data_IF_673618316442
#
_entry.id   IF_673618316442
#
_cell.length_a   1.000
_cell.length_b   1.000
_cell.length_c   1.000
_cell.angle_alpha   90.00
_cell.angle_beta   90.00
_cell.angle_gamma   90.00
#
_symmetry.space_group_name_H-M   'P 1'
#
loop_
_entity.id
_entity.type
_entity.pdbx_description
1 polymer ?
#
# COMPACT_ATOMS: atom_id res chain seq x y z
N UNK A 1 14.14 20.30 5.67
CA UNK A 1 12.94 18.64 5.09
C UNK A 1 11.84 19.82 5.28
N UNK A 2 10.94 19.09 4.60
CA UNK A 2 9.69 20.20 3.90
C UNK A 2 9.06 19.42 5.59
N UNK A 3 8.11 20.72 6.05
CA UNK A 3 7.05 20.73 6.88
C UNK A 3 6.04 19.88 6.88
N UNK A 4 5.37 18.77 8.38
CA UNK A 4 3.90 18.13 7.84
C UNK A 4 2.99 18.70 7.52
N UNK A 5 3.20 20.12 7.82
CA UNK A 5 2.01 20.89 7.25
C UNK A 5 2.03 20.94 5.50
N UNK A 6 3.06 21.16 4.66
CA UNK A 6 3.46 21.40 3.58
C UNK A 6 3.09 20.30 2.63
N UNK A 7 3.64 19.06 3.23
CA UNK A 7 2.92 17.53 2.92
C UNK A 7 1.72 17.39 2.88
N UNK A 8 1.20 17.49 3.82
CA UNK A 8 -0.59 17.37 3.96
C UNK A 8 -1.05 18.26 3.29
N UNK A 9 -1.03 19.97 2.34
CA UNK A 9 -1.46 20.44 1.82
C UNK A 9 -1.35 19.97 0.55
N UNK A 10 0.03 19.61 0.07
CA UNK A 10 -0.07 19.07 -0.98
C UNK A 10 -0.73 17.99 -1.54
N UNK A 11 -0.59 16.57 -0.69
CA UNK A 11 -1.12 16.05 -0.49
C UNK A 11 -2.98 16.20 -0.59
N UNK A 12 -3.65 17.02 -0.25
CA UNK A 12 -4.85 17.23 0.21
C UNK A 12 -5.01 17.98 -1.28
N UNK A 13 -4.81 18.95 -2.04
CA UNK A 13 -4.91 19.47 -2.98
C UNK A 13 -4.75 18.20 -4.10
N UNK A 14 -3.86 17.55 -4.04
CA UNK A 14 -3.81 16.16 -5.12
C UNK A 14 -5.33 15.67 -5.04
N UNK A 15 -5.98 14.98 -4.00
CA UNK A 15 -6.18 14.01 -3.25
C UNK A 15 -7.92 15.24 -4.29
N UNK A 16 -8.07 16.12 -4.10
CA UNK A 16 -9.40 16.83 -3.88
C UNK A 16 -9.23 16.90 -5.98
N UNK A 17 -8.34 16.79 -7.00
CA UNK A 17 -8.15 17.08 -7.85
C UNK A 17 -8.80 15.16 -8.41
N UNK A 18 -8.29 14.49 -7.48
CA UNK A 18 -8.99 12.92 -7.96
C UNK A 18 -7.64 12.40 -8.59
N UNK A 19 -6.30 12.77 -8.01
CA UNK A 19 -4.98 11.92 -8.08
C UNK A 19 -5.01 10.67 -7.42
N UNK A 20 -4.57 9.50 -8.04
CA UNK A 20 -4.25 8.18 -7.16
C UNK A 20 -3.33 8.36 -6.54
N UNK A 21 -3.82 7.84 -5.20
CA UNK A 21 -2.21 7.20 -3.87
C UNK A 21 -0.58 7.31 -5.11
N UNK A 22 -0.75 6.57 -5.64
CA UNK A 22 0.47 6.42 -6.67
C UNK A 22 0.95 7.58 -7.10
N UNK A 23 0.31 8.09 -7.91
CA UNK A 23 0.78 9.64 -8.39
C UNK A 23 1.07 10.84 -7.18
N UNK A 24 0.51 11.03 -5.82
CA UNK A 24 0.71 11.30 -4.78
C UNK A 24 2.06 11.13 -4.04
N UNK A 25 2.09 9.85 -4.27
CA UNK A 25 3.73 9.32 -3.70
C UNK A 25 4.90 9.81 -5.14
N UNK A 26 4.32 9.81 -6.12
CA UNK A 26 5.53 10.57 -7.03
C UNK A 26 5.80 11.66 -6.95
N UNK A 27 4.64 12.80 -6.49
CA UNK A 27 5.13 13.90 -6.27
C UNK A 27 5.70 13.77 -4.74
N UNK A 28 5.77 13.63 -3.98
CA UNK A 28 6.23 13.60 -2.41
C UNK A 28 7.49 13.27 -2.63
N UNK A 29 8.12 12.03 -3.53
CA UNK A 29 9.11 12.08 -3.76
C UNK A 29 10.24 13.14 -4.47
N UNK A 30 9.58 13.53 -5.34
CA UNK A 30 9.84 14.42 -6.78
C UNK A 30 10.28 16.03 -5.56
N UNK A 31 9.50 16.55 -4.85
CA UNK A 31 9.20 18.23 -4.35
C UNK A 31 10.05 18.10 -3.18
N UNK A 32 9.71 16.41 -2.40
CA UNK A 32 10.19 16.83 -0.87
C UNK A 32 11.46 15.93 -0.89
N UNK A 33 12.26 15.22 -2.08
CA UNK A 33 13.19 14.10 -2.10
C UNK A 33 13.10 12.88 -0.99
N UNK A 34 11.75 12.60 -0.96
CA UNK A 34 11.13 11.59 0.05
C UNK A 34 11.54 10.10 -1.15
N UNK A 35 12.36 9.23 -0.53
CA UNK A 35 12.86 7.99 -0.74
C UNK A 35 11.12 7.31 -1.22
N UNK A 36 11.07 6.24 -2.31
CA UNK A 36 10.14 5.68 -2.29
C UNK A 36 9.27 5.34 -1.01
N UNK A 37 9.71 4.43 -0.29
CA UNK A 37 8.62 4.14 0.68
C UNK A 37 8.14 5.11 1.61
N UNK A 38 8.80 6.02 1.89
CA UNK A 38 8.73 7.49 2.76
C UNK A 38 7.67 8.05 1.83
N UNK A 39 8.12 8.17 0.81
CA UNK A 39 6.70 9.05 -0.08
C UNK A 39 5.31 8.41 -0.11
N UNK A 40 5.31 6.91 -0.50
CA UNK A 40 4.32 6.28 0.09
C UNK A 40 3.40 6.23 1.40
N UNK A 41 4.09 6.41 2.27
CA UNK A 41 3.39 6.72 3.58
C UNK A 41 3.15 8.31 3.58
N UNK A 42 3.78 8.95 2.88
CA UNK A 42 3.65 10.72 2.75
C UNK A 42 2.16 11.16 2.19
N UNK A 43 2.20 9.62 0.87
CA UNK A 43 0.92 9.90 0.39
C UNK A 43 -0.21 9.81 0.95
N UNK A 44 0.00 8.54 1.92
CA UNK A 44 -1.33 8.21 2.82
C UNK A 44 -1.22 8.82 4.20
N UNK A 45 -0.35 10.12 4.52
CA UNK A 45 -0.87 10.80 5.66
C UNK A 45 -0.51 9.83 6.67
N UNK A 46 0.25 9.12 6.71
CA UNK A 46 0.33 8.03 7.93
C UNK A 46 1.84 8.22 8.78
N UNK A 47 1.44 8.52 9.94
CA UNK A 47 2.23 8.27 10.78
C UNK A 47 2.94 6.66 10.51
N UNK A 48 4.70 7.06 10.91
CA UNK A 48 5.48 5.52 11.36
C UNK A 48 4.92 4.60 11.78
N UNK A 49 4.04 5.19 13.15
CA UNK A 49 2.91 4.04 14.08
C UNK A 49 1.98 3.49 13.13
N UNK A 50 1.36 4.54 12.94
CA UNK A 50 0.21 3.95 12.03
C UNK A 50 0.51 2.88 10.86
N UNK A 51 1.30 3.08 10.26
CA UNK A 51 2.16 1.84 9.60
C UNK A 51 2.74 1.28 9.94
N UNK A 52 3.19 0.93 11.08
CA UNK A 52 3.42 -0.46 11.73
C UNK A 52 2.08 -1.29 12.29
N UNK A 53 1.22 -0.59 12.18
CA UNK A 53 0.15 -1.42 12.49
C UNK A 53 -0.30 -1.79 11.87
N UNK A 54 -0.56 -1.26 10.17
CA UNK A 54 -1.16 -1.97 9.00
C UNK A 54 -0.43 -2.46 9.12
N UNK A 55 0.68 -2.51 8.53
CA UNK A 55 1.70 -3.46 8.20
C UNK A 55 1.80 -5.12 9.03
N UNK A 56 1.55 -4.76 10.54
CA UNK A 56 1.07 -5.92 11.33
C UNK A 56 -0.04 -6.75 11.11
N UNK A 57 -1.29 -5.46 10.68
CA UNK A 57 -2.69 -6.10 10.49
C UNK A 57 -2.43 -6.73 8.89
N UNK A 58 -2.15 -6.62 8.03
CA UNK A 58 -1.56 -7.19 6.98
C UNK A 58 -0.57 -8.22 6.59
N UNK A 59 -0.19 -8.80 7.63
CA UNK A 59 0.95 -9.57 7.48
C UNK A 59 1.42 -10.43 8.96
N UNK A 60 0.02 -11.69 8.84
CA UNK A 60 -0.45 -12.21 10.09
C UNK A 60 0.84 -13.07 10.08
N UNK A 61 1.88 -13.26 11.70
CA UNK A 61 2.93 -13.69 11.52
C UNK A 61 4.16 -12.78 11.54
N UNK A 62 4.37 -11.91 11.42
CA UNK A 62 5.26 -10.47 11.17
C UNK A 62 5.13 -9.63 11.85
N UNK A 63 5.69 -9.49 12.71
CA UNK A 63 5.80 -7.83 13.50
C UNK A 63 6.65 -7.40 13.33
N UNK A 64 6.16 -5.75 13.14
CA UNK A 64 7.27 -4.60 13.23
C UNK A 64 6.98 -3.69 13.82
N UNK A 65 7.99 -3.15 14.58
CA UNK A 65 7.75 -1.80 15.26
C UNK A 65 7.85 -0.17 14.70
N UNK A 66 7.52 0.78 14.94
CA UNK A 66 7.82 1.85 14.24
C UNK A 66 9.33 2.59 14.54
N UNK A 67 10.15 1.97 15.15
CA UNK A 67 11.76 2.37 15.03
C UNK A 67 12.58 1.49 14.09
N UNK A 68 11.79 0.25 13.70
CA UNK A 68 12.04 -0.47 12.65
C UNK A 68 11.59 -0.10 10.89
N UNK A 69 10.27 0.54 11.23
CA UNK A 69 10.46 1.14 10.13
C UNK A 69 10.80 2.33 9.96
N UNK A 70 11.11 3.09 10.75
CA UNK A 70 12.02 4.41 10.92
C UNK A 70 13.14 4.23 10.08
N UNK A 71 13.85 3.08 10.40
CA UNK A 71 15.15 2.35 9.87
C UNK A 71 15.25 2.29 8.65
N UNK A 72 14.65 1.35 8.26
CA UNK A 72 13.98 0.91 7.07
C UNK A 72 13.95 1.88 6.02
N UNK A 73 13.07 3.20 6.59
CA UNK A 73 12.82 4.30 5.54
C UNK A 73 14.38 5.04 5.23
N UNK A 74 14.88 5.08 6.05
CA UNK A 74 16.41 5.86 6.35
C UNK A 74 17.83 4.42 5.29
N UNK A 75 17.21 3.27 5.38
CA UNK A 75 18.37 2.59 5.04
C UNK A 75 18.56 2.94 3.18
N UNK A 76 19.21 3.18 2.31
CA UNK A 76 20.56 2.85 3.10
C UNK A 76 21.57 3.39 3.59
N UNK A 77 21.15 4.65 4.17
CA UNK A 77 22.04 5.37 5.14
C UNK A 77 21.80 4.89 6.56
N UNK A 78 20.50 4.26 7.03
CA UNK A 78 20.61 3.33 7.92
C UNK A 78 21.60 2.07 8.01
N UNK A 79 21.72 0.94 9.39
CA UNK A 79 22.24 0.16 9.06
C UNK A 79 21.01 -1.14 9.03
N UNK A 80 20.40 -0.72 8.87
CA UNK A 80 19.29 -1.79 9.06
C UNK A 80 18.00 -1.59 7.98
N UNK A 81 18.89 -3.13 6.88
CA UNK A 81 18.40 -3.45 5.44
C UNK A 81 17.00 -3.63 5.23
N UNK A 82 15.60 -3.42 4.58
CA UNK A 82 14.46 -3.66 4.41
C UNK A 82 15.32 -5.08 3.73
N UNK A 83 14.02 -6.71 3.94
CA UNK A 83 14.34 -7.20 3.16
C UNK A 83 13.11 -7.76 1.99
N UNK A 84 13.25 -8.60 1.02
CA UNK A 84 12.21 -8.53 0.74
C UNK A 84 10.91 -8.73 0.67
N UNK A 85 10.93 -10.10 1.44
CA UNK A 85 9.51 -9.88 2.41
C UNK A 85 8.76 -8.93 2.96
N UNK A 86 10.00 -8.13 4.10
CA UNK A 86 9.20 -6.46 4.31
C UNK A 86 8.83 -5.81 3.27
N UNK A 87 9.69 -5.59 1.98
CA UNK A 87 8.83 -4.45 0.99
C UNK A 87 7.60 -5.38 0.37
N UNK A 88 7.25 -6.65 0.45
CA UNK A 88 6.35 -7.15 0.01
C UNK A 88 5.46 -7.08 1.18
N UNK A 89 5.57 -7.32 1.97
CA UNK A 89 4.56 -6.88 3.42
C UNK A 89 3.88 -5.31 3.52
N UNK A 90 4.98 -4.61 3.22
CA UNK A 90 4.63 -3.10 2.72
C UNK A 90 3.53 -2.71 2.04
N UNK A 91 3.69 -3.06 0.37
CA UNK A 91 3.12 -3.21 -0.42
C UNK A 91 2.06 -3.42 -0.26
N UNK A 92 1.38 -4.82 0.38
CA UNK A 92 0.00 -5.02 0.81
C UNK A 92 -0.08 -4.16 1.90
N UNK A 93 0.39 -3.66 3.04
CA UNK A 93 -0.21 -2.56 3.56
C UNK A 93 -0.26 -1.05 3.44
N UNK A 94 -0.09 -0.90 2.11
CA UNK A 94 -0.05 0.48 1.43
C UNK A 94 -1.35 0.35 0.66
N UNK A 95 -1.60 -0.94 0.46
CA UNK A 95 -2.70 -1.27 -0.92
C UNK A 95 -2.48 -0.05 -1.97
N UNK A 96 -3.41 0.43 -2.61
CA UNK A 96 -3.69 1.54 -3.13
C UNK A 96 -2.81 0.85 -5.10
N UNK A 97 -2.23 -0.03 -5.63
CA UNK A 97 -1.66 -0.53 -6.51
C UNK A 97 -0.41 -0.28 -6.12
N UNK A 98 -0.13 -0.13 -5.31
CA UNK A 98 1.93 -0.34 -4.41
C UNK A 98 2.25 -1.76 -4.91
N UNK A 99 3.18 -2.22 -5.56
CA UNK A 99 3.71 -2.86 -5.75
C UNK A 99 5.46 -2.75 -5.07
N UNK A 100 6.41 -4.01 -4.87
CA UNK A 100 7.17 -4.23 -3.76
C UNK A 100 8.10 -3.67 -5.15
N UNK A 101 8.45 -3.70 -6.10
CA UNK A 101 9.28 -3.04 -6.84
C UNK A 101 9.06 -0.92 -6.93
N UNK A 102 7.85 -0.68 -6.19
CA UNK A 102 7.53 0.84 -6.66
C UNK A 102 8.26 1.42 -4.96
N UNK A 103 8.88 0.51 -4.26
CA UNK A 103 9.64 0.73 -2.92
C UNK A 103 10.80 0.74 -2.78
N UNK A 104 11.43 -0.05 -3.93
CA UNK A 104 12.52 0.23 -3.88
C UNK A 104 13.27 1.33 -5.26
N UNK A 105 14.15 2.48 -4.66
CA UNK A 105 14.52 3.14 -5.87
C UNK A 105 16.44 2.26 -6.23
N UNK A 106 16.83 3.18 -6.98
CA UNK A 106 18.17 2.48 -7.79
C UNK A 106 19.45 2.07 -6.67
N UNK A 107 19.23 3.30 -5.47
CA UNK A 107 20.40 3.14 -4.72
C UNK A 107 20.44 2.00 -3.60
N UNK A 108 19.12 1.65 -3.30
CA UNK A 108 18.64 0.08 -3.06
C UNK A 108 18.87 -0.59 -3.53
N UNK A 109 18.31 -0.70 -4.92
CA UNK A 109 18.91 -1.83 -5.83
C UNK A 109 20.62 -2.11 -5.26
N UNK A 110 21.21 -1.08 -5.64
CA UNK A 110 22.85 -1.30 -5.90
C UNK A 110 23.23 -1.77 -4.39
N UNK A 111 22.94 -1.44 -3.80
CA UNK A 111 23.26 -2.29 -1.99
C UNK A 111 22.27 -3.68 -1.54
N UNK A 112 21.57 -3.80 -2.21
CA UNK A 112 20.61 -5.07 -1.79
C UNK A 112 21.27 -6.49 -2.57
N UNK A 113 21.48 -7.49 -1.81
CA UNK A 113 21.52 -8.54 -2.26
C UNK A 113 20.62 -9.27 -3.49
N UNK A 114 21.85 -9.71 -4.70
CA UNK A 114 21.30 -9.87 -5.58
C UNK A 114 19.76 -11.12 -5.35
N UNK A 115 19.79 -11.48 -4.30
CA UNK A 115 18.62 -12.69 -3.96
C UNK A 115 17.24 -12.21 -3.88
N UNK A 116 17.35 -10.74 -3.21
CA UNK A 116 16.26 -9.82 -2.53
C UNK A 116 15.78 -9.25 -3.97
N UNK A 117 16.91 -8.49 -4.60
CA UNK A 117 16.65 -8.48 -5.86
C UNK A 117 15.84 -8.71 -7.06
N UNK A 118 16.32 -10.24 -7.18
CA UNK A 118 15.02 -11.21 -7.80
C UNK A 118 13.57 -11.43 -7.20
N UNK A 119 13.87 -11.90 -6.09
CA UNK A 119 12.49 -11.89 -5.41
C UNK A 119 11.57 -10.24 -5.25
N UNK A 120 12.22 -9.48 -5.63
CA UNK A 120 11.26 -8.40 -5.83
C UNK A 120 10.92 -8.35 -7.59
N UNK A 121 11.75 -8.56 -8.18
CA UNK A 121 11.25 -8.79 -10.08
C UNK A 121 10.16 -9.87 -10.23
N UNK A 122 10.52 -11.33 -9.55
CA UNK A 122 9.78 -11.92 -9.96
C UNK A 122 8.32 -12.07 -9.03
N UNK A 123 8.68 -11.82 -8.22
CA UNK A 123 7.36 -11.75 -6.82
C UNK A 123 7.59 -12.86 -6.40
N UNK A 124 6.50 -12.95 -5.13
CA UNK A 124 6.69 -14.61 -4.75
C UNK A 124 6.42 -15.86 -6.19
N UNK A 125 7.16 -16.70 -6.21
CA UNK A 125 7.26 -17.92 -7.22
C UNK A 125 5.42 -18.28 -6.81
N UNK A 126 5.09 -18.08 -7.62
CA UNK A 126 3.20 -19.10 -7.34
C UNK A 126 3.56 -20.22 -6.79
N UNK A 127 2.80 -21.09 -5.59
CA UNK A 127 2.70 -21.91 -5.13
C UNK A 127 3.03 -22.72 -6.57
N UNK A 128 4.32 -23.57 -6.86
CA UNK A 128 4.25 -24.48 -7.95
C UNK A 128 3.26 -25.33 -7.63
N UNK A 129 2.32 -26.09 -8.81
CA UNK A 129 1.05 -27.29 -8.36
C UNK A 129 1.54 -27.65 -7.45
N UNK A 130 1.56 -27.81 -6.07
CA UNK A 130 1.44 -28.72 -5.38
C UNK A 130 1.68 -29.99 -5.94
N UNK A 131 2.92 -30.86 -5.78
CA UNK A 131 2.77 -32.34 -6.19
C UNK A 131 2.43 -32.37 -5.03
N UNK A 132 0.60 -32.82 -5.32
CA UNK A 132 -0.46 -33.80 -4.61
C UNK A 132 0.46 -34.89 -4.62
N UNK A 133 1.10 -35.75 -3.50
CA UNK A 133 1.62 -36.59 -3.49
C UNK A 133 0.77 -38.01 -4.39
N UNK A 134 1.35 -37.96 -5.14
CA UNK A 134 0.25 -39.10 -5.45
C UNK A 134 0.74 -40.31 -4.29
N UNK A 135 -0.98 -40.85 -4.40
CA UNK A 135 -0.47 -42.05 -3.41
C UNK A 135 0.26 -43.16 -4.08
N UNK A 136 1.49 -43.46 -3.75
CA UNK A 136 2.15 -44.52 -4.55
C UNK A 136 1.02 -45.45 -4.09
N UNK A 137 0.47 -46.20 -4.67
CA UNK A 137 -0.27 -47.34 -4.32
C UNK A 137 -1.21 -47.63 -5.54
N UNK A 138 -2.08 -47.42 -6.65
CA UNK A 138 -2.94 -48.25 -7.23
C UNK A 138 -2.48 -48.51 -8.28
N UNK A 139 -2.59 -50.14 -8.55
CA UNK A 139 -2.12 -50.77 -9.43
C UNK A 139 -2.91 -50.42 -10.79
N UNK A 140 -2.13 -50.34 -11.95
CA UNK A 140 -3.29 -49.67 -13.27
C UNK A 140 -3.93 -51.22 -13.47
N UNK A 141 -5.50 -51.17 -13.06
CA UNK A 141 -6.45 -51.97 -14.02
C UNK A 141 -6.83 -50.95 -15.01
N UNK A 142 -6.81 -51.88 -15.99
CA UNK A 142 -7.38 -51.17 -17.89
C UNK A 142 -8.80 -50.61 -17.88
N UNK A 143 -8.76 -50.32 -18.84
CA UNK A 143 -10.34 -49.05 -18.64
C UNK A 143 -11.18 -50.02 -19.55
N UNK A 144 -12.26 -49.75 -18.48
CA UNK A 144 -13.78 -49.92 -19.06
C UNK A 144 -14.68 -48.64 -19.75
N UNK A 145 -15.34 -48.78 -20.65
CA UNK A 145 -15.69 -47.67 -21.27
C UNK A 145 -17.14 -46.90 -20.77
N UNK A 146 -17.65 -45.47 -21.58
CA UNK A 146 -19.04 -45.37 -22.15
C UNK A 146 -19.78 -44.85 -20.45
N UNK A 147 -19.78 -43.63 -20.37
CA UNK A 147 -21.11 -42.94 -20.78
C UNK A 147 -21.02 -40.83 -20.58
N UNK A 148 -20.87 -40.64 -21.95
CA UNK A 148 -21.43 -39.20 -22.06
C UNK A 148 -22.92 -39.50 -22.15
N UNK A 149 -23.72 -38.22 -21.20
CA UNK A 149 -24.10 -36.89 -21.67
C UNK A 149 -23.91 -36.00 -20.76
N UNK A 150 -24.11 -34.40 -20.91
CA UNK A 150 -24.80 -33.81 -21.63
C UNK A 150 -23.85 -32.30 -21.98
N UNK A 151 -23.83 -31.70 -23.22
CA UNK A 151 -23.84 -30.34 -23.06
C UNK A 151 -24.60 -29.59 -22.69
N UNK A 152 -24.87 -28.48 -21.71
CA UNK A 152 -25.78 -27.86 -21.85
C UNK A 152 -25.40 -26.12 -21.49
N UNK A 153 -25.09 -25.45 -22.72
CA UNK A 153 -24.75 -23.90 -22.61
C UNK A 153 -25.68 -22.99 -22.17
N UNK A 154 -25.11 -21.87 -22.14
CA UNK A 154 -26.03 -20.51 -21.33
C UNK A 154 -25.13 -20.07 -20.89
N UNK A 155 -24.23 -18.81 -21.72
CA UNK A 155 -24.49 -17.44 -21.93
C UNK A 155 -24.24 -16.72 -20.72
N UNK A 156 -23.40 -15.63 -19.71
CA UNK A 156 -23.36 -14.45 -20.35
C UNK A 156 -23.86 -13.50 -19.46
N UNK A 157 -22.61 -12.58 -19.36
CA UNK A 157 -23.11 -11.20 -19.08
C UNK A 157 -23.18 -10.76 -17.21
N UNK A 158 -22.35 -10.00 -17.15
CA UNK A 158 -22.37 -8.49 -16.46
C UNK A 158 -23.52 -8.48 -15.21
N UNK A 159 -22.32 -8.18 -14.10
CA UNK A 159 -22.90 -6.88 -13.61
C UNK A 159 -21.64 -6.21 -12.68
N UNK A 160 -21.52 -4.86 -13.49
CA UNK A 160 -20.56 -3.95 -12.84
C UNK A 160 -21.78 -3.07 -11.89
N UNK A 161 -21.65 -2.57 -10.68
CA UNK A 161 -22.28 -1.68 -10.15
C UNK A 161 -22.40 -2.33 -8.39
N UNK A 162 -21.69 -1.21 -7.54
CA UNK A 162 -22.56 0.33 -7.37
C UNK A 162 -21.83 -0.01 -5.72
N UNK A 163 -20.51 1.59 -5.89
CA UNK A 163 -20.36 1.85 -4.44
C UNK A 163 -20.96 3.53 -4.89
N UNK A 164 -21.85 4.36 -5.04
CA UNK A 164 -21.87 5.90 -4.71
C UNK A 164 -23.06 6.01 -3.61
N UNK A 165 -22.93 6.83 -2.92
CA UNK A 165 -23.34 7.58 -1.65
C UNK A 165 -22.78 6.39 -0.02
N UNK A 166 -22.84 7.27 0.74
CA UNK A 166 -23.57 8.43 0.99
C UNK A 166 -22.50 9.02 2.40
N UNK A 167 -22.03 10.51 2.08
CA UNK A 167 -21.40 11.71 3.18
C UNK A 167 -22.09 13.08 2.58
N UNK A 168 -23.13 13.27 2.49
CA UNK A 168 -23.72 14.52 2.95
C UNK A 168 -25.01 14.90 3.95
N UNK A 169 -24.56 16.31 4.89
CA UNK A 169 -25.31 16.49 5.48
C UNK A 169 -24.57 16.75 6.83
N UNK A 170 -24.53 17.69 7.40
CA UNK A 170 -23.74 17.89 8.52
C UNK A 170 -22.91 19.42 8.87
N UNK A 171 -23.11 20.04 7.99
CA UNK A 171 -22.95 21.80 8.24
C UNK A 171 -24.17 22.57 7.65
N UNK A 172 -24.49 23.49 9.01
CA UNK A 172 -25.51 24.73 9.31
C UNK A 172 -24.87 25.63 10.56
N UNK A 173 -24.19 26.59 9.71
CA UNK A 173 -24.65 27.86 9.60
C UNK A 173 -25.54 28.18 10.80
N UNK A 174 -25.09 29.24 11.89
CA UNK A 174 -24.48 30.30 11.75
C UNK A 174 -24.85 31.35 12.81
N UNK A 175 -23.97 32.40 12.51
CA UNK A 175 -24.72 33.79 13.38
C UNK A 175 -24.52 33.59 15.25
N UNK A 176 -23.38 34.84 15.63
CA UNK A 176 -23.49 36.38 15.03
C UNK A 176 -23.34 37.64 15.86
N UNK A 177 -22.44 38.77 16.15
CA UNK A 177 -22.40 39.73 16.96
C UNK A 177 -21.49 39.26 18.19
N UNK A 178 -20.74 40.03 18.79
CA UNK A 178 -20.84 41.64 18.97
C UNK A 178 -19.54 42.31 18.42
N UNK A 179 -19.71 43.45 18.47
CA UNK A 179 -18.43 44.56 18.51
C UNK A 179 -18.92 44.90 19.64
N UNK A 180 -17.82 45.54 20.66
CA UNK A 180 -17.10 46.32 21.16
C UNK A 180 -15.62 47.36 21.76
N UNK A 181 -15.84 48.62 21.29
CA UNK A 181 -14.55 49.65 21.37
C UNK A 181 -14.18 49.19 22.67
N UNK A 182 -13.22 49.75 23.09
CA UNK A 182 -12.41 49.95 24.09
C UNK A 182 -11.00 50.23 24.06
N UNK A 183 -10.58 51.84 23.99
CA UNK A 183 -9.79 52.70 23.99
C UNK A 183 -8.68 52.09 25.59
N UNK A 184 -7.51 52.73 25.19
CA UNK A 184 -6.76 53.61 26.20
C UNK A 184 -5.30 53.37 26.34
N UNK A 185 -4.67 54.26 25.64
CA UNK A 185 -3.42 55.07 25.86
C UNK A 185 -2.87 55.53 27.21
N UNK A 186 -1.91 55.05 27.68
CA UNK A 186 -1.31 56.06 29.02
C UNK A 186 0.14 55.32 28.95
N UNK A 187 0.96 56.22 28.48
CA UNK A 187 2.38 56.64 29.70
C UNK A 187 3.24 56.34 30.45
#
# INVERSE_FOLDING_TARGET
>A
MASKAERDEVRGWMLELGCSIERIAVEMAQRFGARPRLAWRYALGWTQVQLAHRYNRANPGASVSSERVCECENWPSSRSRPSAQYLMGLARAYGNGCSPTKLADLADLQRMPEQDRQLLMTGPLPPGPRRDRFPFGQPLDAPSPVNSPSVSTTARSQQARSYRRRWSAGASSGSGADSASGTQVAR
#
